data_IF_891953278708
#
_entry.id   IF_891953278708
#
_cell.length_a   1.000
_cell.length_b   1.000
_cell.length_c   1.000
_cell.angle_alpha   90.00
_cell.angle_beta   90.00
_cell.angle_gamma   90.00
#
_symmetry.space_group_name_H-M   'P 1'
#
loop_
_entity.id
_entity.type
_entity.pdbx_description
1 polymer ?
#
# COMPACT_ATOMS: atom_id res chain seq x y z
N UNK A 1 -69.86 -9.22 -43.32
CA UNK A 1 -68.34 -8.09 -43.07
C UNK A 1 -68.12 -8.27 -41.48
N UNK A 2 -66.51 -8.71 -41.10
CA UNK A 2 -66.51 -9.09 -39.63
C UNK A 2 -66.56 -8.11 -38.50
N UNK A 3 -66.15 -8.61 -37.45
CA UNK A 3 -67.32 -8.15 -36.39
C UNK A 3 -66.30 -7.01 -35.34
N UNK A 4 -67.14 -6.40 -34.91
CA UNK A 4 -66.86 -5.67 -33.29
C UNK A 4 -67.15 -5.89 -32.15
N UNK A 5 -66.87 -7.38 -31.09
CA UNK A 5 -67.04 -7.16 -30.05
C UNK A 5 -66.79 -6.74 -29.09
N UNK A 6 -68.07 -6.64 -27.93
CA UNK A 6 -68.41 -6.10 -26.77
C UNK A 6 -68.35 -6.61 -25.83
N UNK A 7 -67.98 -6.05 -24.49
CA UNK A 7 -68.30 -6.49 -23.28
C UNK A 7 -68.37 -8.05 -22.50
N UNK A 8 -67.86 -8.05 -20.48
CA UNK A 8 -67.74 -7.75 -20.03
C UNK A 8 -67.34 -8.82 -18.63
N UNK A 9 -66.53 -8.28 -17.54
CA UNK A 9 -65.92 -8.96 -16.25
C UNK A 9 -65.52 -10.22 -15.63
N UNK A 10 -64.28 -10.64 -15.20
CA UNK A 10 -64.08 -10.60 -13.90
C UNK A 10 -62.62 -10.38 -13.01
N UNK A 11 -62.32 -10.84 -11.91
CA UNK A 11 -61.49 -9.96 -11.41
C UNK A 11 -60.11 -10.01 -10.74
N UNK A 12 -59.55 -9.52 -10.10
CA UNK A 12 -58.54 -9.66 -9.12
C UNK A 12 -57.44 -10.78 -8.84
N UNK A 13 -55.99 -10.79 -8.83
CA UNK A 13 -54.90 -11.06 -7.82
C UNK A 13 -53.99 -10.62 -7.91
N UNK A 14 -53.34 -10.57 -6.81
CA UNK A 14 -52.24 -10.19 -5.98
C UNK A 14 -50.78 -10.70 -6.70
N UNK A 15 -50.09 -10.52 -7.09
CA UNK A 15 -48.82 -11.37 -6.97
C UNK A 15 -47.43 -10.26 -5.92
N UNK A 16 -47.36 -10.54 -5.21
CA UNK A 16 -46.26 -9.93 -4.28
C UNK A 16 -44.81 -9.71 -5.17
N UNK A 17 -44.78 -8.71 -4.77
CA UNK A 17 -43.12 -8.49 -5.11
C UNK A 17 -42.05 -9.01 -4.27
N UNK A 18 -41.16 -10.07 -5.06
CA UNK A 18 -40.07 -10.48 -4.49
C UNK A 18 -38.82 -9.32 -4.54
N UNK A 19 -38.51 -9.00 -3.51
CA UNK A 19 -37.09 -8.18 -3.01
C UNK A 19 -35.94 -8.73 -3.81
N UNK A 20 -35.39 -8.27 -4.94
CA UNK A 20 -34.22 -9.07 -4.99
C UNK A 20 -33.16 -8.12 -5.03
N UNK A 21 -32.69 -8.54 -3.99
CA UNK A 21 -31.27 -7.80 -3.55
C UNK A 21 -30.46 -7.67 -4.22
N UNK A 22 -29.63 -6.49 -5.26
CA UNK A 22 -28.46 -7.00 -5.88
C UNK A 22 -26.89 -7.15 -5.54
N UNK A 23 -26.48 -8.27 -6.13
CA UNK A 23 -24.99 -8.64 -5.59
C UNK A 23 -23.73 -7.42 -5.70
N UNK A 24 -23.96 -7.04 -4.80
CA UNK A 24 -22.10 -6.68 -4.19
C UNK A 24 -22.27 -5.04 -5.04
N UNK A 25 -22.30 -4.26 -4.32
CA UNK A 25 -21.52 -2.94 -4.31
C UNK A 25 -20.42 -3.35 -3.89
N UNK A 26 -19.20 -3.05 -4.88
CA UNK A 26 -17.90 -3.54 -5.01
C UNK A 26 -17.47 -1.94 -4.44
N UNK A 27 -17.10 -2.25 -2.79
CA UNK A 27 -16.82 -0.47 -2.49
C UNK A 27 -16.05 0.24 -2.69
N UNK A 28 -16.47 1.64 -3.44
CA UNK A 28 -15.60 2.38 -4.30
C UNK A 28 -14.79 2.61 -3.44
N UNK A 29 -13.35 2.18 -3.69
CA UNK A 29 -11.97 2.27 -3.07
C UNK A 29 -11.62 1.26 -2.75
N UNK A 30 -12.00 0.05 -2.22
CA UNK A 30 -11.44 -1.09 -2.36
C UNK A 30 -10.25 -1.55 -3.07
N UNK A 31 -11.10 -1.74 -4.54
CA UNK A 31 -10.46 -2.03 -5.74
C UNK A 31 -9.14 -1.06 -6.24
N UNK A 32 -9.51 0.07 -5.97
CA UNK A 32 -8.50 0.80 -6.04
C UNK A 32 -6.73 0.84 -5.01
N UNK A 33 -7.64 0.80 -4.16
CA UNK A 33 -6.38 0.19 -3.04
C UNK A 33 -5.71 -1.04 -3.30
N UNK A 34 -6.21 -2.63 -3.83
CA UNK A 34 -5.55 -3.47 -3.67
C UNK A 34 -4.78 -2.98 -5.21
N UNK A 35 -5.12 -2.54 -6.14
CA UNK A 35 -4.13 -2.59 -7.49
C UNK A 35 -3.20 -0.95 -7.74
N UNK A 36 -3.57 -0.43 -6.20
CA UNK A 36 -2.67 0.78 -6.24
C UNK A 36 -1.12 0.57 -6.50
N UNK A 37 -0.24 -0.61 -5.34
CA UNK A 37 1.06 -0.56 -5.61
C UNK A 37 1.41 -1.65 -6.65
N UNK A 38 2.35 -0.80 -7.65
CA UNK A 38 3.04 -1.28 -8.35
C UNK A 38 3.90 -2.92 -8.10
N UNK A 39 3.79 -4.12 -8.57
CA UNK A 39 3.99 -5.06 -8.35
C UNK A 39 4.78 -5.53 -10.02
N UNK A 40 6.33 -5.92 -9.58
CA UNK A 40 7.33 -6.41 -11.09
C UNK A 40 8.88 -7.16 -9.94
N UNK A 41 9.22 -8.14 -10.65
CA UNK A 41 10.01 -8.84 -10.22
C UNK A 41 10.88 -8.15 -9.93
N UNK A 42 12.42 -8.51 -9.01
CA UNK A 42 13.50 -7.91 -8.85
C UNK A 42 14.15 -7.79 -10.18
N UNK A 43 15.04 -6.86 -9.98
CA UNK A 43 15.66 -6.40 -11.36
C UNK A 43 14.76 -5.66 -12.34
N UNK A 44 13.50 -5.94 -12.49
CA UNK A 44 12.78 -5.05 -13.79
C UNK A 44 12.63 -3.60 -13.75
N UNK A 45 12.44 -3.31 -14.94
CA UNK A 45 12.93 -1.89 -14.61
C UNK A 45 11.21 -1.73 -14.51
N UNK A 46 11.20 0.10 -13.94
CA UNK A 46 9.31 0.37 -13.68
C UNK A 46 9.34 1.71 -14.91
N UNK A 47 8.49 0.71 -15.90
CA UNK A 47 8.10 1.98 -17.62
C UNK A 47 7.79 3.42 -17.07
N UNK A 48 7.69 4.17 -18.19
CA UNK A 48 6.32 4.97 -17.77
C UNK A 48 5.38 4.73 -17.50
N UNK A 49 4.99 3.71 -18.22
CA UNK A 49 3.60 3.19 -17.75
C UNK A 49 2.79 2.77 -16.26
N UNK A 50 4.24 2.16 -15.95
CA UNK A 50 4.26 1.32 -14.12
C UNK A 50 3.83 2.70 -12.93
N UNK A 51 4.92 3.74 -13.78
CA UNK A 51 4.84 5.18 -13.01
C UNK A 51 3.89 5.77 -13.35
N UNK A 52 3.51 5.85 -14.68
CA UNK A 52 2.07 6.90 -15.08
C UNK A 52 2.80 8.51 -14.96
N UNK A 53 3.89 8.35 -15.83
CA UNK A 53 5.26 9.54 -16.24
C UNK A 53 4.14 10.75 -16.56
N UNK A 54 3.65 10.53 -17.64
CA UNK A 54 3.19 11.90 -17.79
C UNK A 54 2.13 12.62 -17.28
N UNK A 55 1.46 11.90 -16.45
CA UNK A 55 0.88 12.59 -15.42
C UNK A 55 2.02 13.32 -14.50
N UNK A 56 2.77 12.67 -13.57
CA UNK A 56 3.80 13.32 -13.15
C UNK A 56 4.38 14.43 -13.71
N UNK A 57 4.75 14.43 -15.27
CA UNK A 57 5.00 15.67 -15.94
C UNK A 57 4.36 16.64 -15.91
N UNK A 58 2.89 16.36 -16.10
CA UNK A 58 1.73 17.05 -15.95
C UNK A 58 2.02 18.31 -14.51
N UNK A 59 1.56 17.28 -13.66
CA UNK A 59 1.90 17.79 -12.08
C UNK A 59 3.19 18.63 -11.86
N UNK A 60 3.90 18.13 -12.45
CA UNK A 60 5.12 18.94 -11.69
C UNK A 60 6.23 20.51 -13.18
N UNK A 61 5.24 19.87 -14.17
CA UNK A 61 5.61 21.28 -15.03
C UNK A 61 4.87 22.35 -14.95
N UNK A 62 3.67 22.20 -14.05
CA UNK A 62 2.75 23.29 -13.96
C UNK A 62 3.57 24.50 -12.99
N UNK A 63 3.34 25.03 -13.71
CA UNK A 63 4.21 27.10 -13.63
C UNK A 63 3.14 27.88 -12.80
N UNK A 64 1.70 27.45 -12.66
CA UNK A 64 0.81 28.30 -11.79
C UNK A 64 1.32 28.81 -10.26
N UNK A 65 1.91 29.22 -10.24
CA UNK A 65 2.13 30.06 -8.72
C UNK A 65 0.48 30.51 -7.72
N UNK A 66 0.44 29.59 -7.13
CA UNK A 66 -1.06 29.36 -6.67
C UNK A 66 -1.11 28.90 -5.25
N UNK A 67 -0.03 28.02 -4.70
CA UNK A 67 -0.01 27.60 -3.26
C UNK A 67 0.55 28.45 -2.48
N UNK A 68 0.75 28.45 -1.16
CA UNK A 68 1.19 29.66 0.05
C UNK A 68 2.37 28.73 -0.02
N UNK A 69 3.45 29.17 0.35
CA UNK A 69 4.43 28.63 0.83
C UNK A 69 4.75 28.75 2.31
N UNK A 70 5.14 28.05 3.08
CA UNK A 70 5.30 27.77 4.60
C UNK A 70 7.00 28.10 4.35
N UNK A 71 7.68 28.10 3.52
CA UNK A 71 9.13 28.25 3.56
C UNK A 71 9.43 29.73 3.26
N UNK A 72 10.77 30.19 3.63
CA UNK A 72 11.13 31.61 2.77
C UNK A 72 11.16 31.31 1.50
N UNK A 73 10.36 32.32 0.81
CA UNK A 73 10.88 32.25 -0.66
C UNK A 73 10.31 33.90 -1.18
N UNK A 74 10.72 34.19 -2.55
CA UNK A 74 10.71 35.46 -3.20
C UNK A 74 9.23 35.79 -3.40
N UNK A 75 8.67 35.15 -3.47
CA UNK A 75 7.14 35.22 -3.98
C UNK A 75 6.10 34.04 -3.07
N UNK A 76 5.02 34.86 -2.02
CA UNK A 76 4.44 33.91 -1.52
C UNK A 76 3.38 33.27 -1.65
N UNK A 77 3.43 32.88 -2.98
CA UNK A 77 2.60 31.64 -3.77
C UNK A 77 3.96 31.54 -4.85
N UNK A 78 4.14 30.06 -5.04
CA UNK A 78 4.72 29.19 -5.74
C UNK A 78 4.03 28.28 -6.43
N UNK A 79 4.37 27.44 -7.40
CA UNK A 79 3.92 25.96 -8.36
C UNK A 79 4.14 25.16 -7.30
N UNK A 80 2.87 23.94 -8.05
CA UNK A 80 2.65 22.59 -6.71
C UNK A 80 4.36 21.83 -6.83
N UNK A 81 5.04 21.76 -8.21
CA UNK A 81 6.14 21.21 -7.64
C UNK A 81 7.19 22.16 -7.20
N UNK A 82 7.25 23.15 -7.25
CA UNK A 82 8.34 23.92 -5.94
C UNK A 82 7.82 23.83 -4.78
N UNK A 83 6.83 23.71 -4.39
CA UNK A 83 5.96 23.75 -2.92
C UNK A 83 6.50 21.71 -2.50
N UNK A 84 6.31 21.26 -3.55
CA UNK A 84 6.63 19.65 -3.35
C UNK A 84 7.72 19.15 -2.81
N UNK A 85 9.17 19.95 -3.56
CA UNK A 85 9.98 19.53 -3.30
C UNK A 85 10.42 20.71 -2.43
N UNK A 86 9.88 21.43 -2.21
CA UNK A 86 10.66 22.24 -0.95
C UNK A 86 9.92 21.66 0.22
N UNK A 87 8.96 21.05 0.59
CA UNK A 87 8.39 19.98 1.74
C UNK A 87 9.57 19.25 1.86
N UNK A 88 9.99 18.60 0.80
CA UNK A 88 11.30 17.06 1.28
C UNK A 88 12.03 17.72 1.25
N UNK A 89 12.96 18.88 0.81
CA UNK A 89 14.16 19.87 1.15
C UNK A 89 13.73 20.14 2.65
N UNK A 90 12.79 20.33 3.07
CA UNK A 90 12.82 20.97 4.48
C UNK A 90 12.22 19.63 5.75
N UNK A 91 11.89 18.44 5.06
CA UNK A 91 12.09 17.48 6.02
C UNK A 91 13.25 17.09 6.81
N UNK A 92 13.04 17.05 8.29
CA UNK A 92 14.07 16.84 9.10
C UNK A 92 15.00 15.45 9.06
N UNK A 93 14.28 14.46 7.88
CA UNK A 93 14.83 13.05 7.60
C UNK A 93 14.91 13.23 5.87
N UNK A 94 15.50 14.47 5.68
CA UNK A 94 16.26 14.56 4.13
C UNK A 94 17.66 14.75 4.46
N UNK A 95 18.25 14.15 4.25
CA UNK A 95 19.57 13.99 4.01
C UNK A 95 20.50 15.22 3.45
N UNK A 96 21.73 15.58 4.43
CA UNK A 96 22.50 16.09 3.88
C UNK A 96 22.91 16.56 2.19
N UNK A 97 23.34 15.33 2.06
CA UNK A 97 23.75 14.81 0.86
C UNK A 97 22.58 14.82 -0.29
N UNK A 98 21.65 14.73 0.07
CA UNK A 98 20.23 15.00 -0.58
C UNK A 98 19.79 16.27 -1.00
N UNK A 99 20.08 17.02 0.12
CA UNK A 99 20.00 18.39 0.01
C UNK A 99 20.80 19.27 -0.67
N UNK A 100 22.22 18.95 -0.76
CA UNK A 100 23.36 19.51 -1.27
C UNK A 100 23.07 19.17 -2.81
N UNK A 101 22.07 17.96 -3.12
CA UNK A 101 22.40 17.44 -4.90
C UNK A 101 20.73 17.82 -5.02
N UNK A 102 19.85 17.94 -4.67
CA UNK A 102 18.79 19.43 -4.80
C UNK A 102 19.24 20.77 -5.38
N UNK A 103 20.10 21.01 -4.72
CA UNK A 103 20.79 22.63 -5.07
C UNK A 103 21.57 22.57 -6.16
N UNK A 104 22.21 20.97 -6.06
CA UNK A 104 23.93 21.24 -7.28
C UNK A 104 22.97 20.88 -8.81
N UNK A 105 21.86 19.82 -8.45
CA UNK A 105 21.08 19.19 -9.93
C UNK A 105 19.90 19.74 -9.69
N UNK A 106 18.77 20.83 -9.92
CA UNK A 106 17.52 21.01 -9.57
C UNK A 106 16.62 19.84 -10.22
N UNK A 107 16.86 19.65 -11.56
CA UNK A 107 16.44 18.56 -11.92
C UNK A 107 16.30 16.96 -11.21
N UNK A 108 16.96 16.88 -10.27
CA UNK A 108 17.30 15.48 -9.73
C UNK A 108 15.97 16.06 -8.55
N UNK A 109 16.26 16.95 -8.20
CA UNK A 109 15.40 17.50 -6.94
C UNK A 109 13.79 17.31 -7.72
N UNK A 110 13.44 17.31 -8.85
CA UNK A 110 11.97 17.03 -9.42
C UNK A 110 11.97 16.02 -9.67
N UNK A 111 13.19 15.00 -10.20
CA UNK A 111 12.70 13.54 -9.86
C UNK A 111 12.71 12.51 -9.08
N UNK A 112 13.53 12.92 -7.81
CA UNK A 112 12.99 13.22 -6.59
C UNK A 112 11.33 13.14 -6.01
N UNK A 113 10.98 14.00 -6.34
CA UNK A 113 9.86 14.25 -6.06
C UNK A 113 8.61 13.55 -6.50
N UNK A 114 8.86 13.33 -7.66
CA UNK A 114 8.15 12.70 -8.34
C UNK A 114 8.01 10.95 -8.02
N UNK A 115 9.09 10.18 -7.41
CA UNK A 115 8.99 9.05 -7.35
C UNK A 115 8.53 9.27 -5.60
N UNK A 116 8.81 10.61 -5.12
CA UNK A 116 8.32 10.68 -3.57
C UNK A 116 6.67 10.82 -3.79
N UNK A 117 6.22 11.34 -4.31
CA UNK A 117 4.66 11.41 -4.96
C UNK A 117 4.14 10.07 -4.87
N UNK A 118 5.02 9.15 -5.35
CA UNK A 118 4.52 8.06 -5.74
C UNK A 118 4.18 6.86 -4.47
N UNK A 119 5.60 6.96 -3.87
CA UNK A 119 5.56 6.90 -2.48
C UNK A 119 4.39 7.08 -1.58
N UNK A 120 4.10 8.70 -1.72
CA UNK A 120 2.87 9.15 -0.70
C UNK A 120 1.60 8.78 -0.89
N UNK A 121 1.31 8.13 -2.08
CA UNK A 121 0.40 7.96 -2.49
C UNK A 121 -0.38 6.41 -1.94
N UNK A 122 0.92 5.31 -2.32
CA UNK A 122 1.23 3.87 -1.87
C UNK A 122 1.22 3.09 -3.15
N UNK A 123 1.73 4.02 -4.66
CA UNK A 123 2.20 3.52 -5.90
C UNK A 123 3.40 2.01 -5.44
N UNK A 124 4.55 3.17 -5.01
CA UNK A 124 5.78 2.54 -4.47
C UNK A 124 5.65 2.20 -2.85
N UNK A 125 5.93 0.66 -3.33
CA UNK A 125 5.99 0.31 -2.02
C UNK A 125 7.22 0.12 -1.49
N UNK A 126 7.15 0.21 -0.09
CA UNK A 126 8.29 0.22 1.00
C UNK A 126 9.73 -0.59 0.75
N UNK A 127 9.33 -2.18 0.18
CA UNK A 127 10.25 -3.52 -0.35
C UNK A 127 11.08 -2.88 -1.12
N UNK A 128 10.43 -1.72 -2.14
CA UNK A 128 11.04 -1.13 -3.51
C UNK A 128 12.10 -0.37 -3.03
N UNK A 129 13.39 -0.59 -4.16
CA UNK A 129 14.58 0.02 -3.37
C UNK A 129 14.99 0.39 -5.47
N UNK A 130 16.13 1.30 -5.15
CA UNK A 130 16.22 2.77 -6.40
C UNK A 130 17.75 2.44 -7.23
N UNK A 131 18.47 1.28 -6.09
CA UNK A 131 20.21 1.40 -5.73
C UNK A 131 20.36 -0.06 -6.30
N UNK A 132 21.32 -0.51 -7.46
CA UNK A 132 21.40 -1.90 -7.49
C UNK A 132 22.42 -2.86 -6.46
N UNK A 133 23.04 -1.79 -5.40
CA UNK A 133 24.00 -2.41 -4.64
C UNK A 133 23.11 -3.38 -3.00
N UNK A 134 22.09 -3.20 -3.23
CA UNK A 134 21.54 -3.97 -1.72
C UNK A 134 21.42 -5.20 -1.74
N UNK A 135 21.94 -5.81 -0.61
CA UNK A 135 22.53 -6.83 -0.18
C UNK A 135 21.18 -7.56 0.14
N UNK A 136 20.11 -7.12 0.69
CA UNK A 136 18.88 -7.87 1.53
C UNK A 136 18.36 -8.35 0.51
N UNK A 137 17.85 -9.50 0.94
CA UNK A 137 16.93 -10.57 0.30
C UNK A 137 15.60 -9.97 0.62
N UNK A 138 14.93 -8.99 1.21
CA UNK A 138 13.50 -8.57 1.42
C UNK A 138 13.40 -7.20 1.06
N UNK A 139 14.34 -6.89 0.02
CA UNK A 139 14.21 -6.00 -0.98
C UNK A 139 14.15 -6.37 -2.11
N UNK A 140 13.36 -5.47 -3.09
CA UNK A 140 13.55 -5.69 -4.71
C UNK A 140 14.32 -4.29 -5.47
N UNK A 141 15.09 -4.49 -5.87
CA UNK A 141 15.89 -3.30 -6.89
C UNK A 141 14.90 -2.96 -8.26
N UNK A 142 14.69 -2.23 -8.24
CA UNK A 142 14.14 -1.74 -9.64
C UNK A 142 14.46 -0.44 -10.32
N UNK A 143 15.13 -0.21 -11.31
CA UNK A 143 15.45 1.05 -12.26
C UNK A 143 14.15 1.76 -12.42
N UNK A 144 14.18 2.90 -12.83
CA UNK A 144 13.32 3.65 -13.04
C UNK A 144 13.58 4.43 -13.93
N UNK A 145 13.92 4.43 -15.48
CA UNK A 145 14.59 5.02 -16.46
C UNK A 145 14.28 6.55 -16.14
N UNK A 146 13.23 6.55 -16.64
CA UNK A 146 12.08 8.00 -16.91
C UNK A 146 12.50 9.07 -15.64
N UNK A 147 12.79 8.50 -14.29
CA UNK A 147 13.20 9.36 -13.16
C UNK A 147 14.32 9.35 -12.91
N UNK A 148 15.27 8.64 -13.12
CA UNK A 148 16.77 8.65 -12.45
C UNK A 148 17.61 9.03 -13.72
N UNK A 149 17.30 10.34 -14.58
CA UNK A 149 18.10 11.02 -15.42
C UNK A 149 19.40 11.50 -15.13
N UNK A 150 19.41 11.84 -13.73
CA UNK A 150 20.17 13.30 -13.22
C UNK A 150 21.67 11.35 -12.34
N UNK A 151 22.78 11.98 -12.34
CA UNK A 151 23.56 11.50 -11.85
C UNK A 151 23.12 11.46 -10.54
N UNK A 152 22.71 10.46 -9.26
CA UNK A 152 22.23 10.95 -8.11
C UNK A 152 21.37 9.03 -7.45
N UNK A 153 22.10 8.71 -6.52
CA UNK A 153 21.45 7.90 -5.39
C UNK A 153 20.08 8.27 -5.54
N UNK A 154 18.82 7.85 -5.60
CA UNK A 154 17.58 7.98 -5.83
C UNK A 154 16.58 7.80 -4.14
N UNK A 155 17.79 7.29 -3.24
CA UNK A 155 17.60 6.22 -1.98
C UNK A 155 16.90 5.28 -2.10
N UNK A 156 16.10 4.36 -1.17
CA UNK A 156 15.47 3.18 -1.22
C UNK A 156 14.00 4.13 -0.43
N UNK A 157 12.89 3.45 -0.64
CA UNK A 157 11.29 3.69 -0.77
C UNK A 157 11.18 3.97 0.88
N UNK A 158 11.88 3.04 1.76
CA UNK A 158 12.12 3.26 3.39
C UNK A 158 12.56 4.85 3.99
N UNK A 159 13.63 4.95 3.06
CA UNK A 159 14.60 6.94 3.40
C UNK A 159 12.57 7.94 2.82
N UNK A 160 12.43 7.65 1.71
CA UNK A 160 11.50 8.54 1.08
C UNK A 160 10.65 8.67 1.98
N UNK A 161 10.05 7.36 2.50
CA UNK A 161 8.62 6.98 3.60
C UNK A 161 9.36 8.29 4.24
N UNK A 162 10.30 8.04 5.30
CA UNK A 162 10.61 8.61 6.65
C UNK A 162 10.70 10.35 6.07
N UNK A 163 10.98 10.14 5.01
CA UNK A 163 11.23 11.53 4.53
C UNK A 163 10.04 12.45 4.79
N UNK A 164 9.24 11.78 3.98
CA UNK A 164 7.49 12.01 3.71
C UNK A 164 6.96 12.08 5.68
N UNK A 165 6.66 11.06 6.13
CA UNK A 165 6.75 11.48 7.24
C UNK A 165 6.99 12.60 8.40
N UNK A 166 8.62 13.24 7.58
CA UNK A 166 8.62 14.17 8.13
C UNK A 166 9.01 15.54 7.87
N UNK A 167 8.23 15.64 7.05
CA UNK A 167 8.05 17.01 6.08
C UNK A 167 7.08 17.55 6.66
N UNK A 168 6.98 18.24 7.98
CA UNK A 168 5.89 18.82 8.50
C UNK A 168 5.90 20.33 8.53
N UNK A 169 4.90 20.92 8.88
CA UNK A 169 4.90 22.13 8.91
C UNK A 169 5.53 22.53 10.50
N UNK A 170 6.04 23.90 10.64
CA UNK A 170 6.53 24.11 11.69
C UNK A 170 5.40 24.26 12.92
N UNK A 171 3.74 24.36 12.33
CA UNK A 171 2.49 24.26 13.48
C UNK A 171 2.43 23.12 13.67
N UNK A 172 3.01 21.92 13.10
CA UNK A 172 3.09 20.49 13.07
C UNK A 172 3.82 19.79 13.59
N UNK A 173 5.33 20.42 14.22
CA UNK A 173 6.07 20.03 14.35
C UNK A 173 5.81 19.36 16.24
N UNK A 174 4.79 20.68 16.96
CA UNK A 174 4.34 20.46 18.39
C UNK A 174 2.98 19.63 18.31
N UNK A 175 2.79 19.50 17.29
CA UNK A 175 1.00 18.85 17.55
C UNK A 175 0.48 17.90 16.66
N UNK A 176 0.01 17.02 16.53
CA UNK A 176 -0.49 16.05 15.62
C UNK A 176 -0.78 16.99 13.93
N UNK A 177 -0.62 16.59 12.97
CA UNK A 177 -0.86 16.89 11.84
C UNK A 177 -2.46 16.28 11.95
N UNK A 178 -3.08 17.18 11.21
CA UNK A 178 -4.46 16.70 10.62
C UNK A 178 -4.51 15.54 9.81
N UNK A 179 -5.39 14.56 10.15
CA UNK A 179 -5.99 13.41 9.96
C UNK A 179 -7.11 13.13 8.99
N UNK A 180 -8.06 14.03 9.02
CA UNK A 180 -9.31 14.20 7.73
C UNK A 180 -9.36 15.74 6.69
N UNK A 181 -9.84 15.23 6.35
CA UNK A 181 -10.34 16.41 5.07
C UNK A 181 -11.07 17.19 5.94
N UNK A 182 -11.99 16.95 6.86
CA UNK A 182 -13.11 17.76 7.89
C UNK A 182 -11.91 18.67 8.36
N UNK A 183 -10.85 18.04 9.44
CA UNK A 183 -10.15 18.82 10.41
C UNK A 183 -9.30 19.74 9.41
N UNK A 184 -8.67 19.21 8.04
CA UNK A 184 -7.66 20.39 7.49
C UNK A 184 -8.66 21.68 6.90
N UNK A 185 -10.15 20.92 6.28
CA UNK A 185 -10.90 22.08 6.06
C UNK A 185 -11.00 23.08 7.26
N UNK A 186 -11.49 22.38 8.57
CA UNK A 186 -11.23 23.31 10.12
C UNK A 186 -10.26 24.34 10.15
N UNK A 187 -8.81 24.12 9.89
CA UNK A 187 -7.78 24.54 10.37
C UNK A 187 -7.84 25.84 9.21
N UNK A 188 -8.10 25.57 7.65
CA UNK A 188 -8.75 26.47 6.99
C UNK A 188 -9.32 27.81 7.59
N UNK A 189 -10.85 27.47 7.69
CA UNK A 189 -11.49 28.47 8.27
C UNK A 189 -11.41 29.25 9.75
N UNK A 190 -10.15 28.93 10.32
CA UNK A 190 -9.52 29.11 11.63
C UNK A 190 -8.47 30.12 11.34
N UNK A 191 -8.26 30.27 9.86
CA UNK A 191 -7.13 30.81 9.22
C UNK A 191 -5.63 30.64 9.34
N UNK A 192 -5.53 29.22 9.15
CA UNK A 192 -4.09 28.58 8.95
C UNK A 192 -4.17 28.43 7.35
N UNK A 193 -3.27 29.30 6.92
CA UNK A 193 -2.42 28.75 5.23
C UNK A 193 -1.34 29.09 5.33
N UNK A 194 -0.71 27.53 4.45
CA UNK A 194 -1.46 26.49 4.18
C UNK A 194 -1.59 26.25 6.07
N UNK A 195 -2.67 24.67 6.19
CA UNK A 195 -3.80 24.37 7.28
C UNK A 195 -2.63 23.32 7.24
N UNK A 196 -2.53 22.60 6.74
CA UNK A 196 -1.32 21.50 6.90
C UNK A 196 -0.61 21.33 5.83
N UNK A 197 0.41 20.14 5.91
CA UNK A 197 1.61 20.10 4.77
C UNK A 197 1.24 19.66 3.23
N UNK A 198 1.80 20.07 2.26
CA UNK A 198 1.03 19.40 1.04
C UNK A 198 1.46 17.83 1.11
N UNK A 199 2.45 17.24 1.85
CA UNK A 199 2.69 15.80 2.15
C UNK A 199 1.54 15.30 3.01
N UNK A 200 1.22 15.81 3.98
CA UNK A 200 0.67 15.18 4.73
C UNK A 200 -1.12 15.51 4.05
N UNK A 201 -1.01 16.81 3.61
CA UNK A 201 -2.76 16.81 2.51
C UNK A 201 -2.47 15.06 1.41
N UNK A 202 -1.77 15.20 0.78
CA UNK A 202 -1.96 13.96 -0.17
C UNK A 202 -2.11 12.49 0.41
N UNK A 203 -1.32 12.16 1.77
CA UNK A 203 -1.49 11.08 2.65
C UNK A 203 -2.81 11.32 3.15
N UNK A 204 -3.02 11.83 3.48
CA UNK A 204 -4.73 12.27 4.13
C UNK A 204 -5.92 12.26 2.48
N UNK A 205 -5.63 13.06 1.67
CA UNK A 205 -6.88 11.87 0.42
C UNK A 205 -6.28 10.89 0.00
N UNK A 206 -5.34 10.33 0.05
CA UNK A 206 -5.01 8.66 -0.01
C UNK A 206 -5.74 7.87 1.05
N UNK A 207 -5.99 8.07 1.98
CA UNK A 207 -6.48 7.31 3.41
C UNK A 207 -7.80 7.70 3.16
N UNK A 208 -8.67 8.71 2.41
CA UNK A 208 -10.18 8.76 2.85
C UNK A 208 -10.48 9.35 1.27
N UNK A 209 -9.92 8.59 0.73
CA UNK A 209 -10.16 8.29 -0.93
C UNK A 209 -11.81 7.49 -1.49
N UNK A 210 -11.85 6.68 -0.57
CA UNK A 210 -13.38 6.61 -0.39
C UNK A 210 -14.54 7.29 -0.32
N UNK A 211 -14.36 7.94 1.28
CA UNK A 211 -15.60 9.10 1.74
C UNK A 211 -15.84 10.20 0.52
N UNK A 212 -14.30 10.57 -0.31
CA UNK A 212 -14.16 11.50 -1.56
C UNK A 212 -14.88 11.22 -2.53
N UNK A 213 -15.14 9.93 -2.60
CA UNK A 213 -15.47 9.78 -3.91
C UNK A 213 -16.71 10.36 -4.58
N UNK A 214 -17.59 10.80 -3.69
CA UNK A 214 -19.15 11.39 -3.98
C UNK A 214 -18.87 12.77 -3.88
N UNK A 215 -18.16 13.69 -2.84
CA UNK A 215 -17.99 14.40 -2.09
C UNK A 215 -17.68 15.49 -3.23
N UNK A 216 -16.10 14.95 -4.24
CA UNK A 216 -15.56 15.31 -5.40
C UNK A 216 -15.98 15.29 -6.35
N UNK A 217 -16.37 13.84 -6.98
CA UNK A 217 -16.43 12.71 -7.98
C UNK A 217 -17.90 12.45 -8.07
N UNK A 218 -18.15 11.68 -9.40
CA UNK A 218 -19.35 10.97 -9.31
C UNK A 218 -19.70 9.90 -8.56
N UNK A 219 -19.35 9.52 -7.39
CA UNK A 219 -19.12 8.07 -6.76
C UNK A 219 -18.36 7.29 -7.39
N UNK A 220 -17.67 7.17 -8.72
CA UNK A 220 -17.27 5.87 -9.28
C UNK A 220 -15.80 6.13 -9.24
N UNK A 221 -15.42 7.10 -8.67
CA UNK A 221 -14.18 7.74 -9.62
C UNK A 221 -13.71 8.40 -7.59
N UNK A 222 -12.44 7.66 -7.93
CA UNK A 222 -11.85 8.64 -5.76
C UNK A 222 -10.21 8.95 -6.79
N UNK A 223 -9.80 10.01 -5.34
CA UNK A 223 -8.39 10.25 -5.86
C UNK A 223 -7.85 9.03 -6.07
N UNK A 224 -7.41 7.96 -5.72
CA UNK A 224 -6.26 7.14 -6.04
C UNK A 224 -6.50 6.53 -6.93
N UNK A 225 -7.94 6.50 -7.81
CA UNK A 225 -7.55 6.51 -9.21
C UNK A 225 -7.33 7.04 -10.04
N UNK A 226 -6.70 8.48 -10.09
CA UNK A 226 -5.68 9.21 -10.69
C UNK A 226 -4.14 8.53 -10.87
N UNK A 227 -3.94 7.73 -10.33
CA UNK A 227 -2.78 7.26 -10.33
C UNK A 227 -2.77 5.81 -10.83
N UNK A 228 -3.56 5.33 -10.66
CA UNK A 228 -3.94 3.57 -11.37
C UNK A 228 -4.03 3.72 -12.75
N UNK A 229 -3.02 2.70 -13.32
CA UNK A 229 -2.67 2.83 -15.54
C UNK A 229 -4.33 1.74 -15.16
N UNK A 230 -4.67 2.02 -15.92
CA UNK A 230 -6.30 0.73 -16.66
C UNK A 230 -7.42 1.50 -16.64
N UNK A 231 -7.38 2.71 -16.15
CA UNK A 231 -9.07 3.59 -16.16
C UNK A 231 -9.05 4.29 -17.59
N UNK A 232 -8.19 4.91 -18.35
CA UNK A 232 -7.74 5.21 -19.95
C UNK A 232 -8.04 6.72 -19.82
N UNK A 233 -8.10 7.72 -18.49
CA UNK A 233 -8.04 8.70 -18.98
C UNK A 233 -6.57 9.28 -18.72
N UNK A 234 -7.10 10.56 -19.37
CA UNK A 234 -6.19 11.67 -20.43
C UNK A 234 -5.10 12.02 -18.70
N UNK A 235 -4.20 12.31 -18.97
CA UNK A 235 -2.92 12.67 -18.16
C UNK A 235 -3.01 13.81 -17.53
N UNK A 236 -3.46 14.47 -18.57
CA UNK A 236 -3.52 16.04 -18.47
C UNK A 236 -4.68 16.63 -17.35
N UNK A 237 -5.53 15.60 -17.51
CA UNK A 237 -6.90 15.71 -16.86
C UNK A 237 -7.22 15.44 -15.20
N UNK A 238 -6.22 14.30 -15.51
CA UNK A 238 -5.88 13.42 -14.19
C UNK A 238 -5.12 14.56 -13.27
N UNK A 239 -3.87 15.08 -14.32
CA UNK A 239 -2.80 16.26 -13.56
C UNK A 239 -3.87 17.68 -12.78
N UNK A 240 -4.72 18.21 -13.39
CA UNK A 240 -5.50 18.77 -13.14
C UNK A 240 -6.72 18.75 -12.24
N UNK A 241 -7.41 17.87 -12.19
CA UNK A 241 -7.93 17.10 -10.92
C UNK A 241 -7.37 17.07 -9.80
N UNK A 242 -6.26 16.77 -9.77
CA UNK A 242 -5.14 16.57 -8.18
C UNK A 242 -4.52 18.06 -8.12
N UNK A 243 -4.23 18.49 -8.65
CA UNK A 243 -3.78 19.73 -8.64
C UNK A 243 -5.02 20.84 -8.09
N UNK A 244 -6.25 20.75 -8.40
CA UNK A 244 -7.82 21.49 -7.97
C UNK A 244 -7.79 20.81 -6.57
N UNK A 245 -7.87 19.21 -6.17
CA UNK A 245 -8.10 19.11 -4.95
C UNK A 245 -7.01 19.98 -4.22
N UNK A 246 -5.54 19.82 -4.27
CA UNK A 246 -4.70 20.16 -3.69
C UNK A 246 -5.20 21.67 -3.19
N UNK A 247 -5.50 22.43 -4.42
CA UNK A 247 -5.83 23.66 -4.34
C UNK A 247 -6.74 23.79 -3.09
N UNK A 248 -8.05 23.33 -3.61
CA UNK A 248 -9.25 23.52 -2.56
C UNK A 248 -9.29 23.32 -1.29
N UNK A 249 -7.72 22.25 -0.78
CA UNK A 249 -7.63 22.11 0.56
C UNK A 249 -6.50 22.73 1.63
N UNK A 250 -5.74 22.97 0.49
CA UNK A 250 -4.41 23.93 0.75
C UNK A 250 -4.57 25.67 0.60
N UNK A 251 -5.66 25.94 0.22
CA UNK A 251 -5.93 27.53 -0.36
C UNK A 251 -7.44 27.63 -0.03
N UNK A 252 -8.48 27.03 -1.13
CA UNK A 252 -9.55 27.75 -0.84
C UNK A 252 -10.69 26.67 -1.11
N UNK A 253 -11.87 26.66 -0.84
CA UNK A 253 -12.69 26.21 -0.62
C UNK A 253 -13.95 26.51 -1.32
N UNK A 254 -13.85 28.06 -1.00
CA UNK A 254 -14.84 28.68 -1.40
C UNK A 254 -15.03 29.61 -2.21
N UNK A 255 -13.36 29.79 -2.87
CA UNK A 255 -13.39 31.05 -4.08
C UNK A 255 -13.38 30.17 -5.36
N UNK A 256 -12.84 30.55 -6.39
CA UNK A 256 -12.57 30.49 -8.06
C UNK A 256 -11.58 29.39 -7.83
N UNK A 257 -11.31 27.76 -8.13
CA UNK A 257 -10.25 27.39 -7.92
C UNK A 257 -9.53 27.40 -9.70
N UNK A 258 -8.19 27.98 -9.90
CA UNK A 258 -7.39 28.12 -10.63
C UNK A 258 -7.26 26.92 -11.58
N UNK A 259 -8.11 25.91 -11.39
CA UNK A 259 -7.83 24.33 -11.81
C UNK A 259 -8.90 23.82 -12.50
N UNK A 260 -9.85 25.11 -12.03
CA UNK A 260 -11.62 24.52 -12.87
C UNK A 260 -11.68 24.56 -14.24
N UNK A 261 -12.55 23.74 -14.64
CA UNK A 261 -13.13 23.35 -16.07
C UNK A 261 -14.44 24.34 -15.82
N UNK A 262 -15.32 24.17 -17.21
CA UNK A 262 -16.43 24.31 -17.44
C UNK A 262 -17.79 23.67 -16.35
N UNK A 263 -17.23 22.12 -16.02
CA UNK A 263 -17.89 21.80 -15.16
C UNK A 263 -17.76 22.06 -13.61
N UNK A 264 -16.72 21.91 -13.23
CA UNK A 264 -16.48 22.59 -11.73
C UNK A 264 -16.55 23.87 -11.73
N UNK A 265 -16.46 24.51 -12.77
CA UNK A 265 -17.31 26.68 -12.35
C UNK A 265 -18.68 25.99 -12.14
N UNK A 266 -19.40 25.01 -12.44
CA UNK A 266 -20.84 24.89 -12.52
C UNK A 266 -21.16 24.11 -11.45
N UNK A 267 -20.25 23.64 -10.48
CA UNK A 267 -21.12 22.20 -9.87
C UNK A 267 -19.46 22.59 -8.43
N UNK A 268 -19.92 23.56 -7.73
CA UNK A 268 -19.21 23.87 -6.46
C UNK A 268 -19.06 22.27 -5.74
N UNK A 269 -17.65 22.41 -5.79
CA UNK A 269 -17.27 21.34 -4.89
C UNK A 269 -16.50 20.15 -5.56
N UNK A 270 -16.78 20.20 -6.97
CA UNK A 270 -16.85 18.85 -7.72
C UNK A 270 -15.49 19.48 -8.39
N UNK A 271 -14.43 18.14 -8.81
CA UNK A 271 -13.23 18.41 -9.18
C UNK A 271 -13.49 18.22 -10.95
N UNK A 272 -12.54 18.62 -11.61
CA UNK A 272 -12.93 18.85 -12.89
C UNK A 272 -12.85 17.42 -13.93
N UNK A 273 -13.36 17.65 -14.75
CA UNK A 273 -14.27 16.16 -15.46
C UNK A 273 -12.76 15.43 -16.08
N UNK A 274 -12.63 13.91 -15.87
CA UNK A 274 -11.80 13.04 -16.63
C UNK A 274 -12.19 12.72 -17.75
N UNK A 275 -12.06 13.06 -18.88
CA UNK A 275 -12.17 12.58 -20.19
C UNK A 275 -11.29 10.77 -20.45
N UNK A 276 -12.11 10.62 -20.63
CA UNK A 276 -11.15 8.65 -21.16
C UNK A 276 -10.54 9.30 -22.52
N UNK A 277 -9.40 8.58 -22.66
CA UNK A 277 -8.45 8.66 -24.15
C UNK A 277 -9.18 7.37 -25.15
N UNK A 278 -9.19 8.02 -26.35
CA UNK A 278 -9.20 6.88 -27.70
C UNK A 278 -8.03 6.12 -27.06
N UNK A 279 -7.98 4.95 -27.95
CA UNK A 279 -6.90 4.23 -28.06
C UNK A 279 -5.90 4.51 -28.85
N UNK A 280 -5.91 5.43 -29.83
CA UNK A 280 -4.64 6.31 -30.25
C UNK A 280 -4.24 7.02 -29.45
N UNK A 281 -5.09 7.84 -28.46
CA UNK A 281 -4.52 8.44 -27.51
C UNK A 281 -3.56 7.80 -26.86
N UNK A 282 -4.01 6.89 -26.15
CA UNK A 282 -3.59 6.06 -25.21
C UNK A 282 -2.24 5.50 -25.43
N UNK A 283 -1.94 4.88 -26.65
CA UNK A 283 -1.08 4.90 -27.08
C UNK A 283 0.05 5.68 -27.29
N UNK A 284 -0.10 7.05 -27.20
CA UNK A 284 0.68 8.34 -27.19
C UNK A 284 1.13 8.84 -25.89
N UNK A 285 0.09 8.24 -24.43
CA UNK A 285 1.05 8.70 -23.31
C UNK A 285 1.85 7.73 -23.18
N UNK A 286 2.53 7.84 -22.06
CA UNK A 286 3.72 6.75 -21.18
C UNK A 286 4.37 6.52 -22.28
N UNK A 287 5.23 6.85 -23.00
CA UNK A 287 5.42 5.66 -24.16
C UNK A 287 7.21 5.98 -23.70
N UNK A 288 7.72 4.91 -23.43
CA UNK A 288 9.35 4.59 -23.23
C UNK A 288 10.22 5.23 -24.39
N UNK A 289 11.64 6.14 -24.54
CA UNK A 289 12.17 6.32 -25.31
C UNK A 289 13.14 5.68 -25.37
N UNK A 290 13.73 4.93 -26.58
CA UNK A 290 14.59 3.94 -26.53
C UNK A 290 15.74 4.08 -25.65
N UNK A 291 16.51 5.20 -25.29
CA UNK A 291 17.54 5.34 -24.50
C UNK A 291 17.12 5.25 -22.76
N UNK A 292 15.93 5.31 -22.31
CA UNK A 292 15.79 4.71 -21.21
C UNK A 292 15.12 3.30 -21.14
N UNK A 293 14.90 2.44 -22.58
CA UNK A 293 14.64 1.32 -22.38
C UNK A 293 16.24 0.43 -22.40
N UNK A 294 16.82 1.04 -22.71
CA UNK A 294 18.23 0.42 -22.76
C UNK A 294 19.06 0.26 -21.62
N UNK A 295 18.65 1.79 -21.21
CA UNK A 295 19.62 2.03 -20.08
C UNK A 295 18.94 1.06 -18.63
N UNK A 296 17.75 0.73 -18.59
CA UNK A 296 17.01 -0.06 -17.72
C UNK A 296 16.96 -1.42 -18.03
N UNK A 297 17.59 -1.56 -19.20
CA UNK A 297 18.50 -3.31 -19.26
C UNK A 297 19.90 -3.53 -18.80
N UNK A 298 20.47 -2.00 -18.72
CA UNK A 298 21.85 -1.94 -18.27
C UNK A 298 21.45 -1.97 -16.77
N UNK A 299 21.15 -1.74 -16.18
CA UNK A 299 20.81 -1.56 -15.06
C UNK A 299 20.52 -2.48 -14.28
N UNK A 300 19.62 -3.23 -15.07
CA UNK A 300 18.82 -4.61 -15.00
C UNK A 300 20.20 -5.61 -14.64
N UNK A 301 20.93 -5.78 -15.46
CA UNK A 301 22.25 -6.58 -15.95
C UNK A 301 23.10 -6.27 -15.17
N UNK A 302 23.19 -5.11 -14.33
CA UNK A 302 24.55 -4.85 -13.38
C UNK A 302 23.82 -5.29 -12.00
N UNK A 303 22.57 -5.09 -11.81
CA UNK A 303 21.92 -6.34 -10.58
C UNK A 303 21.99 -7.29 -10.54
N UNK A 304 22.08 -8.15 -12.10
CA UNK A 304 21.92 -9.84 -11.63
C UNK A 304 23.42 -9.75 -11.50
N UNK A 305 24.20 -9.20 -12.33
CA UNK A 305 25.92 -8.97 -12.07
C UNK A 305 26.46 -8.90 -10.67
N UNK A 306 25.73 -8.32 -10.35
CA UNK A 306 26.02 -7.86 -8.63
C UNK A 306 25.53 -9.09 -7.36
N UNK A 307 24.30 -9.77 -8.11
CA UNK A 307 23.75 -10.85 -7.28
C UNK A 307 24.35 -11.87 -7.61
N UNK A 308 25.18 -12.06 -8.61
CA UNK A 308 26.02 -13.82 -8.68
C UNK A 308 27.28 -13.18 -7.92
N UNK A 309 28.30 -12.16 -8.08
CA UNK A 309 29.01 -12.14 -7.22
C UNK A 309 28.55 -12.28 -5.97
N UNK A 310 27.45 -11.64 -4.86
CA UNK A 310 26.75 -11.74 -3.63
C UNK A 310 26.80 -13.36 -3.07
N UNK A 311 26.33 -14.08 -4.22
CA UNK A 311 26.41 -15.61 -3.79
C UNK A 311 26.97 -16.34 -4.24
N UNK A 312 27.85 -15.99 -4.67
CA UNK A 312 29.48 -16.41 -5.18
C UNK A 312 30.43 -16.48 -4.18
N UNK A 313 30.61 -14.83 -3.53
CA UNK A 313 31.05 -14.93 -1.94
C UNK A 313 30.55 -15.26 -0.80
N UNK A 314 29.04 -15.63 -1.05
CA UNK A 314 28.59 -16.58 -0.01
C UNK A 314 28.93 -18.11 0.29
N UNK A 315 28.69 -18.41 -1.02
CA UNK A 315 29.04 -19.86 -1.26
C UNK A 315 31.05 -20.42 -0.81
N UNK A 316 31.53 -18.86 -1.31
CA UNK A 316 33.07 -19.31 -0.76
C UNK A 316 33.19 -19.46 0.61
N UNK A 317 32.78 -18.82 1.03
CA UNK A 317 32.89 -18.49 2.70
C UNK A 317 32.09 -19.60 3.29
N UNK A 318 31.36 -20.45 2.72
CA UNK A 318 30.58 -21.45 3.61
C UNK A 318 31.78 -22.52 3.28
N UNK A 319 32.23 -22.67 2.46
CA UNK A 319 33.36 -23.58 1.92
C UNK A 319 34.50 -23.73 2.61
N UNK A 320 35.43 -21.86 2.84
CA UNK A 320 36.15 -21.89 4.12
C UNK A 320 35.99 -22.25 5.11
N UNK A 321 35.04 -22.01 5.88
CA UNK A 321 34.53 -22.22 7.52
C UNK A 321 34.19 -23.90 7.30
N UNK A 322 33.89 -24.27 6.55
CA UNK A 322 33.68 -25.80 6.31
C UNK A 322 35.30 -26.60 6.21
N UNK A 323 36.08 -25.70 5.06
CA UNK A 323 37.60 -26.29 5.63
C UNK A 323 38.47 -25.98 6.78
N UNK A 324 37.81 -25.14 7.32
CA UNK A 324 38.69 -24.59 8.95
C UNK A 324 39.07 -26.08 9.28
N UNK A 325 40.19 -25.87 10.06
CA UNK A 325 40.50 -27.03 11.06
C UNK A 325 39.91 -26.58 12.54
N UNK A 326 38.96 -27.86 12.41
CA UNK A 326 39.55 -28.19 13.84
C UNK A 326 40.01 -28.32 14.98
N UNK A 327 40.31 -27.29 15.57
CA UNK A 327 41.63 -27.21 16.83
C UNK A 327 41.11 -28.10 17.93
N UNK A 328 41.04 -29.18 17.91
CA UNK A 328 40.57 -30.15 19.21
C UNK A 328 42.24 -29.60 20.20
N UNK A 329 41.94 -28.64 21.20
CA UNK A 329 42.94 -28.77 22.07
C UNK A 329 43.50 -29.99 23.07
N UNK A 330 44.22 -31.09 22.64
CA UNK A 330 44.59 -32.25 23.41
C UNK A 330 45.15 -31.82 24.38
N UNK A 331 44.98 -31.26 25.40
CA UNK A 331 45.31 -31.05 26.91
C UNK A 331 45.66 -32.08 27.64
N UNK A 332 46.88 -32.65 27.92
CA UNK A 332 47.48 -34.10 28.68
C UNK A 332 46.65 -34.09 30.07
N UNK A 333 45.98 -35.38 30.57
CA UNK A 333 45.56 -35.06 31.41
C UNK A 333 46.45 -35.04 32.85
N UNK A 334 45.83 -34.25 33.52
CA UNK A 334 46.30 -34.08 34.70
C UNK A 334 45.35 -33.96 36.26
N UNK A 335 45.38 -34.99 37.27
CA UNK A 335 44.14 -34.41 38.06
C UNK A 335 43.52 -32.86 38.08
N UNK A 336 42.32 -33.04 38.90
CA UNK A 336 41.44 -32.75 39.84
C UNK A 336 40.83 -31.00 39.88
N UNK A 337 39.49 -30.74 39.52
CA UNK A 337 38.66 -30.25 40.56
C UNK A 337 37.24 -29.61 39.81
N UNK A 338 36.48 -30.00 40.33
CA UNK A 338 35.04 -29.28 40.14
C UNK A 338 34.63 -28.26 39.57
N UNK A 339 33.55 -28.54 38.82
CA UNK A 339 32.68 -27.52 38.76
C UNK A 339 31.65 -27.30 37.76
N UNK A 340 30.11 -27.67 37.63
CA UNK A 340 29.19 -27.35 37.26
C UNK A 340 28.56 -27.48 35.82
N UNK A 341 27.66 -28.06 35.34
CA UNK A 341 26.94 -28.22 34.13
C UNK A 341 26.42 -27.23 33.51
N UNK A 342 26.70 -27.00 32.49
CA UNK A 342 26.21 -25.97 31.30
C UNK A 342 25.59 -26.19 30.20
N UNK A 343 24.21 -26.32 29.66
CA UNK A 343 23.58 -26.87 29.21
C UNK A 343 24.76 -26.91 27.34
N UNK A 344 24.13 -27.96 26.70
CA UNK A 344 24.84 -27.98 25.35
C UNK A 344 23.25 -27.59 24.63
N UNK A 345 23.32 -26.39 24.01
CA UNK A 345 22.37 -26.06 23.09
C UNK A 345 22.69 -26.83 21.26
N UNK A 346 22.11 -27.50 21.18
CA UNK A 346 22.23 -27.71 19.56
C UNK A 346 21.90 -26.76 18.33
N UNK A 347 23.12 -25.69 17.81
CA UNK A 347 22.71 -24.93 17.11
C UNK A 347 22.50 -25.92 15.45
N UNK A 348 20.95 -25.86 15.28
CA UNK A 348 20.73 -26.51 14.01
C UNK A 348 20.20 -25.18 13.19
N UNK A 349 21.61 -25.33 11.87
CA UNK A 349 21.27 -24.05 11.06
C UNK A 349 20.07 -23.99 10.33
N UNK A 350 19.28 -23.01 10.79
CA UNK A 350 18.23 -22.41 9.90
C UNK A 350 18.37 -22.40 8.40
N UNK A 351 17.62 -23.10 7.65
CA UNK A 351 17.93 -22.88 6.13
C UNK A 351 16.81 -21.92 5.92
N UNK A 352 18.01 -20.95 5.41
CA UNK A 352 17.15 -19.34 4.57
C UNK A 352 17.08 -19.68 3.74
N UNK A 353 15.68 -19.30 2.88
CA UNK A 353 15.01 -19.53 1.74
C UNK A 353 15.86 -19.94 0.60
N UNK A 354 16.13 -20.60 -0.23
CA UNK A 354 17.08 -20.74 -1.60
C UNK A 354 16.55 -19.44 -2.30
N UNK A 355 17.29 -18.78 -2.96
CA UNK A 355 17.35 -17.36 -4.15
C UNK A 355 17.14 -18.52 -5.08
N UNK A 356 15.45 -18.10 -5.41
CA UNK A 356 15.21 -18.87 -7.19
C UNK A 356 15.68 -17.50 -7.85
N UNK A 357 16.35 -17.88 -9.09
CA UNK A 357 16.66 -17.18 -10.33
C UNK A 357 15.65 -17.70 -11.52
N UNK A 358 15.43 -16.29 -12.15
CA UNK A 358 14.74 -16.84 -13.37
C UNK A 358 15.52 -17.12 -14.42
N UNK A 359 16.19 -17.79 -15.21
CA UNK A 359 16.47 -18.30 -16.62
C UNK A 359 15.49 -17.81 -17.72
N UNK A 360 15.44 -17.38 -18.33
CA UNK A 360 14.41 -17.93 -19.62
C UNK A 360 15.37 -19.00 -20.64
N UNK A 361 14.88 -19.59 -21.05
CA UNK A 361 15.40 -21.04 -21.37
C UNK A 361 15.38 -20.43 -23.17
N UNK A 362 16.58 -20.83 -23.50
CA UNK A 362 16.87 -21.29 -24.93
C UNK A 362 15.97 -22.04 -25.42
N UNK A 363 15.24 -22.43 -26.41
CA UNK A 363 15.22 -24.12 -26.66
C UNK A 363 16.09 -24.42 -27.47
N UNK A 364 16.38 -25.93 -27.76
CA UNK A 364 17.29 -26.90 -28.38
C UNK A 364 17.15 -27.87 -28.08
N UNK A 365 17.31 -28.98 -29.27
CA UNK A 365 16.13 -29.91 -29.15
C UNK A 365 16.61 -31.08 -28.26
N UNK A 366 16.16 -31.97 -28.09
CA UNK A 366 15.72 -33.20 -27.28
C UNK A 366 16.76 -34.07 -27.70
N UNK A 367 17.60 -34.52 -26.97
CA UNK A 367 18.22 -36.21 -26.90
C UNK A 367 17.91 -37.13 -25.94
N UNK A 368 17.13 -38.16 -26.10
CA UNK A 368 16.36 -38.59 -25.41
C UNK A 368 17.54 -39.75 -24.46
N UNK A 369 17.63 -39.96 -23.33
CA UNK A 369 18.29 -40.96 -22.42
C UNK A 369 17.45 -41.96 -21.51
N UNK A 370 17.54 -43.27 -21.49
CA UNK A 370 16.40 -43.63 -20.52
C UNK A 370 16.93 -43.50 -19.03
N UNK A 371 16.02 -43.53 -18.26
CA UNK A 371 16.13 -43.39 -16.53
C UNK A 371 16.13 -45.25 -15.88
N UNK A 372 17.23 -45.38 -15.33
CA UNK A 372 17.28 -46.77 -14.31
C UNK A 372 16.04 -47.10 -13.16
N UNK A 373 15.22 -48.25 -13.06
CA UNK A 373 13.99 -48.10 -11.97
C UNK A 373 14.78 -48.58 -10.34
N UNK A 374 14.22 -47.87 -9.50
CA UNK A 374 14.99 -48.57 -7.98
C UNK A 374 14.41 -49.93 -7.44
N UNK A 375 15.25 -50.59 -6.88
CA UNK A 375 14.83 -51.71 -6.12
C UNK A 375 14.41 -51.54 -4.77
N UNK A 376 13.60 -52.57 -4.79
CA UNK A 376 12.59 -52.87 -3.47
C UNK A 376 13.64 -53.25 -2.20
N UNK A 377 13.34 -52.86 -1.24
CA UNK A 377 14.27 -53.16 0.44
C UNK A 377 13.21 -53.09 1.22
N UNK A 378 13.08 -54.43 1.71
CA UNK A 378 12.23 -54.89 3.13
C UNK A 378 12.44 -53.81 4.14
N UNK A 379 11.05 -53.63 4.75
CA UNK A 379 11.37 -52.86 5.85
C UNK A 379 10.86 -54.01 6.97
N UNK A 380 11.36 -54.36 8.07
CA UNK A 380 10.20 -55.46 9.48
C UNK A 380 9.13 -54.58 10.03
N UNK A 381 8.06 -55.22 10.72
CA UNK A 381 6.69 -55.02 11.44
C UNK A 381 6.76 -54.21 12.58
N UNK A 382 5.72 -53.96 12.42
CA UNK A 382 5.64 -52.06 13.71
C UNK A 382 5.45 -52.40 15.10
N UNK A 383 6.41 -51.84 16.22
CA UNK A 383 5.96 -51.36 17.06
C UNK A 383 4.90 -50.44 17.59
N UNK A 384 3.62 -50.52 18.48
CA UNK A 384 2.75 -49.96 18.02
C UNK A 384 2.71 -48.87 19.10
N UNK A 385 2.17 -47.53 18.52
CA UNK A 385 1.93 -46.49 18.84
C UNK A 385 0.87 -45.75 20.18
N UNK A 386 1.60 -45.07 21.15
CA UNK A 386 0.95 -44.69 22.12
C UNK A 386 -0.60 -43.94 21.65
N UNK A 387 -1.60 -43.93 22.57
CA UNK A 387 -2.66 -43.29 22.03
C UNK A 387 -2.49 -42.21 22.51
N UNK A 388 -2.21 -40.81 21.91
CA UNK A 388 -2.50 -38.87 22.06
C UNK A 388 -3.97 -39.40 21.18
N UNK A 389 -5.36 -38.15 22.57
CA UNK A 389 -6.35 -37.90 22.12
C UNK A 389 -6.30 -36.81 20.86
N UNK A 390 -7.26 -36.86 19.86
CA UNK A 390 -7.29 -35.79 19.14
C UNK A 390 -8.18 -34.92 19.67
N UNK A 391 -7.40 -33.66 19.90
CA UNK A 391 -7.85 -32.61 20.15
C UNK A 391 -9.11 -32.01 18.59
N UNK A 392 -10.07 -31.68 19.29
CA UNK A 392 -11.23 -30.98 17.51
C UNK A 392 -9.96 -29.23 17.79
N UNK A 393 -10.38 -28.71 16.00
CA UNK A 393 -10.02 -27.83 15.99
C UNK A 393 -10.35 -26.61 16.71
N UNK A 394 -11.52 -26.70 17.32
CA UNK A 394 -12.20 -25.53 18.38
C UNK A 394 -11.04 -25.71 19.61
N UNK A 395 -10.93 -26.67 20.39
CA UNK A 395 -10.01 -26.83 21.55
C UNK A 395 -8.83 -27.12 21.14
N UNK A 396 -8.17 -27.45 19.91
CA UNK A 396 -6.89 -27.10 19.50
C UNK A 396 -6.88 -24.82 19.48
N UNK A 397 -7.55 -24.60 18.99
CA UNK A 397 -7.41 -23.04 19.23
C UNK A 397 -7.87 -22.39 20.40
N UNK A 398 -8.44 -23.13 21.24
CA UNK A 398 -8.81 -22.37 22.90
C UNK A 398 -7.09 -23.05 23.40
N UNK A 399 -6.73 -23.99 23.19
CA UNK A 399 -5.20 -24.39 23.65
C UNK A 399 -4.13 -23.72 23.15
N UNK A 400 -4.42 -23.17 21.87
CA UNK A 400 -3.05 -21.83 21.41
C UNK A 400 -3.45 -20.22 21.88
N UNK A 401 -4.59 -20.23 22.26
CA UNK A 401 -4.76 -19.27 22.56
C UNK A 401 -4.55 -19.26 24.35
N UNK A 402 -4.75 -20.09 24.98
CA UNK A 402 -4.42 -19.88 26.42
C UNK A 402 -2.81 -20.38 27.14
N UNK A 403 -2.14 -21.00 25.85
CA UNK A 403 -0.72 -21.27 26.31
C UNK A 403 0.43 -20.43 25.64
N UNK A 404 -0.19 -20.07 24.34
CA UNK A 404 0.64 -19.28 23.73
C UNK A 404 1.09 -17.52 24.57
N UNK A 405 2.74 -17.79 24.95
CA UNK A 405 2.56 -16.09 25.95
C UNK A 405 2.99 -15.52 24.73
N UNK A 406 2.12 -14.22 24.78
CA UNK A 406 2.10 -13.25 23.48
C UNK A 406 3.34 -12.19 23.36
N UNK A 407 4.33 -12.52 24.01
CA UNK A 407 5.55 -11.66 23.70
C UNK A 407 6.72 -12.41 23.38
N UNK A 408 6.44 -14.32 23.19
CA UNK A 408 7.59 -14.88 22.58
C UNK A 408 7.22 -14.58 20.81
N UNK A 409 8.35 -14.21 20.57
CA UNK A 409 8.97 -14.02 18.62
C UNK A 409 8.14 -15.45 18.11
N UNK A 410 7.60 -15.12 16.83
CA UNK A 410 6.66 -15.83 16.16
C UNK A 410 7.55 -16.96 15.32
N UNK A 411 8.68 -17.24 15.55
CA UNK A 411 10.21 -18.11 14.95
C UNK A 411 10.37 -19.02 16.03
N UNK A 412 10.22 -18.99 17.26
CA UNK A 412 10.53 -20.07 18.02
C UNK A 412 9.27 -20.75 19.04
N UNK A 413 7.83 -20.52 17.97
CA UNK A 413 6.83 -22.16 18.53
C UNK A 413 7.64 -23.24 18.73
N UNK A 414 7.38 -23.81 19.72
CA UNK A 414 7.62 -25.50 20.00
C UNK A 414 6.16 -26.14 19.54
N UNK A 415 6.72 -26.40 18.44
CA UNK A 415 5.92 -27.61 17.91
C UNK A 415 5.19 -28.56 18.00
N UNK A 416 3.88 -28.59 18.79
CA UNK A 416 2.87 -29.19 19.09
C UNK A 416 2.64 -30.39 17.84
N UNK A 417 2.78 -31.55 18.25
CA UNK A 417 2.68 -32.68 17.49
C UNK A 417 1.07 -33.02 16.24
N UNK A 418 0.30 -32.12 17.22
CA UNK A 418 -0.93 -32.25 16.30
C UNK A 418 -0.55 -30.81 15.04
N UNK A 419 -0.16 -29.96 15.15
CA UNK A 419 0.64 -29.07 13.96
C UNK A 419 1.09 -29.87 12.92
N UNK A 420 1.97 -30.45 13.32
CA UNK A 420 2.64 -31.55 11.45
C UNK A 420 1.46 -31.94 11.35
N UNK A 421 0.08 -32.70 11.64
CA UNK A 421 -0.84 -32.98 10.73
C UNK A 421 -1.41 -32.59 9.66
N UNK A 422 -1.56 -31.16 9.56
CA UNK A 422 -2.20 -30.66 9.09
C UNK A 422 -1.39 -30.04 7.76
N UNK A 423 0.12 -30.15 8.14
CA UNK A 423 0.80 -29.62 6.93
C UNK A 423 1.42 -30.60 5.85
N UNK A 424 0.57 -32.04 6.12
CA UNK A 424 0.59 -32.77 5.18
C UNK A 424 0.11 -33.03 3.85
N UNK A 425 0.81 -33.02 2.60
CA UNK A 425 -0.30 -32.38 1.40
C UNK A 425 -1.11 -34.04 1.38
N UNK A 426 -2.36 -33.63 1.18
CA UNK A 426 -3.50 -34.87 0.41
C UNK A 426 -3.51 -34.45 -0.67
N UNK A 427 -2.63 -35.77 -1.15
CA UNK A 427 -3.09 -36.25 -2.53
C UNK A 427 -4.32 -36.43 -2.92
N UNK A 428 -5.18 -36.13 -3.97
CA UNK A 428 -6.34 -36.59 -4.64
C UNK A 428 -7.61 -36.05 -3.91
N UNK A 429 -8.30 -35.20 -4.91
CA UNK A 429 -9.48 -35.25 -4.95
C UNK A 429 -10.05 -35.31 -6.28
N UNK A 430 -11.09 -36.27 -6.93
CA UNK A 430 -11.83 -36.29 -8.05
C UNK A 430 -13.46 -35.09 -8.01
N UNK A 431 -13.49 -35.24 -8.90
CA UNK A 431 -14.48 -34.48 -9.53
C UNK A 431 -15.61 -35.23 -9.06
N UNK A 432 -16.80 -34.38 -8.45
CA UNK A 432 -17.94 -35.53 -8.45
C UNK A 432 -19.36 -34.22 -8.79
N UNK A 433 -19.90 -34.55 -10.25
CA UNK A 433 -21.41 -34.18 -11.02
C UNK A 433 -22.65 -33.98 -9.83
N UNK A 434 -23.58 -33.14 -10.61
CA UNK A 434 -25.19 -32.87 -10.26
C UNK A 434 -25.63 -34.00 -9.41
N UNK A 435 -26.45 -33.86 -8.75
CA UNK A 435 -27.74 -34.21 -8.58
C UNK A 435 -28.55 -34.21 -7.29
N UNK A 436 -29.84 -33.86 -7.50
CA UNK A 436 -31.01 -33.19 -7.27
C UNK A 436 -31.49 -33.97 -6.02
N UNK A 437 -32.38 -32.51 -5.13
CA UNK A 437 -33.02 -32.97 -3.49
C UNK A 437 -34.00 -33.60 -3.11
N UNK A 438 -33.86 -34.00 -1.80
CA UNK A 438 -34.92 -34.41 -1.15
C UNK A 438 -35.04 -33.55 0.19
N UNK A 439 -36.43 -33.20 0.41
CA UNK A 439 -36.52 -32.82 1.93
C UNK A 439 -38.08 -33.67 2.11
N UNK A 440 -38.70 -32.93 3.17
CA UNK A 440 -38.40 -32.62 4.55
C UNK A 440 -39.29 -33.92 5.44
N UNK A 441 -38.26 -32.97 7.11
CA UNK A 441 -39.26 -33.59 8.39
C UNK A 441 -39.31 -32.48 9.02
N UNK A 442 -40.71 -31.46 9.71
CA UNK A 442 -40.67 -30.46 10.60
C UNK A 442 -40.73 -31.19 11.91
N UNK A 443 -40.75 -30.48 12.75
CA UNK A 443 -41.71 -30.40 13.64
C UNK A 443 -41.06 -29.18 14.37
N UNK A 444 -42.07 -27.98 14.74
CA UNK A 444 -42.85 -27.37 16.10
C UNK A 444 -41.96 -26.50 16.81
N UNK A 445 -42.02 -25.18 16.90
CA UNK A 445 -42.81 -24.06 18.08
C UNK A 445 -41.68 -23.74 19.06
N UNK A 446 -41.25 -22.68 19.29
CA UNK A 446 -41.51 -21.86 20.66
C UNK A 446 -40.89 -20.44 20.40
N UNK A 447 -41.74 -19.49 20.49
CA UNK A 447 -41.89 -18.12 21.06
C UNK A 447 -41.06 -17.74 21.72
N UNK A 448 -40.62 -16.54 20.93
CA UNK A 448 -40.42 -15.10 21.06
C UNK A 448 -40.92 -14.40 23.07
N UNK A 449 -40.19 -13.48 23.30
CA UNK A 449 -40.66 -12.14 23.73
C UNK A 449 -39.87 -10.99 23.27
N UNK A 450 -40.45 -10.16 23.18
CA UNK A 450 -40.14 -8.89 22.39
C UNK A 450 -39.46 -7.97 23.75
N UNK A 451 -38.46 -7.09 23.30
CA UNK A 451 -38.25 -5.86 23.90
C UNK A 451 -38.59 -4.45 23.64
N UNK A 452 -39.51 -3.55 24.33
CA UNK A 452 -39.83 -2.72 23.77
C UNK A 452 -38.78 -1.63 24.06
N UNK A 453 -38.88 -0.39 23.01
CA UNK A 453 -38.07 0.62 22.68
C UNK A 453 -38.93 2.04 23.68
N UNK A 454 -38.19 2.18 25.11
CA UNK A 454 -39.28 3.90 25.24
C UNK A 454 -38.10 4.97 25.44
N UNK A 455 -38.83 5.96 24.49
CA UNK A 455 -38.43 7.25 24.94
C UNK A 455 -37.98 8.18 25.82
N UNK A 456 -36.74 9.13 25.88
CA UNK A 456 -36.88 9.87 26.56
C UNK A 456 -36.05 11.28 26.24
N UNK A 457 -37.03 12.33 26.14
CA UNK A 457 -37.20 13.79 25.92
C UNK A 457 -36.12 14.65 27.03
N UNK A 458 -36.02 15.51 27.04
CA UNK A 458 -34.43 16.32 27.39
C UNK A 458 -34.97 17.51 28.85
N UNK A 459 -34.45 17.82 29.28
CA UNK A 459 -34.13 18.64 30.53
C UNK A 459 -33.62 20.16 30.11
N UNK A 460 -34.29 21.00 30.31
CA UNK A 460 -33.98 22.59 30.05
C UNK A 460 -33.22 23.08 31.68
N UNK A 461 -32.37 23.46 31.24
CA UNK A 461 -31.47 24.96 32.36
C UNK A 461 -31.26 25.58 31.87
N UNK A 462 -31.68 26.85 32.33
CA UNK A 462 -31.69 28.67 31.92
C UNK A 462 -30.23 29.18 31.86
N UNK A 463 -29.98 29.60 30.93
CA UNK A 463 -28.63 30.57 31.29
C UNK A 463 -28.84 32.08 30.37
N UNK A 464 -29.26 33.18 30.91
CA UNK A 464 -29.68 34.79 30.43
C UNK A 464 -27.81 34.77 29.94
N UNK A 465 -27.99 35.93 28.99
CA UNK A 465 -26.84 36.40 28.26
C UNK A 465 -26.41 37.97 29.14
N UNK A 466 -25.18 38.32 29.27
CA UNK A 466 -24.45 39.48 29.64
C UNK A 466 -24.52 40.50 28.51
N UNK A 467 -24.56 41.31 27.80
CA UNK A 467 -23.90 42.62 27.34
C UNK A 467 -22.86 43.40 27.12
N UNK A 468 -21.83 43.39 26.32
CA UNK A 468 -20.88 43.79 26.27
C UNK A 468 -20.71 45.08 26.29
N UNK A 469 -20.38 45.96 27.26
CA UNK A 469 -19.98 47.83 27.27
C UNK A 469 -19.90 48.43 28.66
N UNK A 470 -18.85 48.66 28.55
CA UNK A 470 -18.51 49.37 30.09
C UNK A 470 -16.59 49.91 30.07
N UNK A 471 -16.62 50.86 29.93
CA UNK A 471 -15.28 51.21 30.41
C UNK A 471 -13.99 50.80 29.95
N UNK A 472 -12.64 51.07 29.04
CA UNK A 472 -12.11 52.55 29.10
C UNK A 472 -12.41 53.22 30.13
N UNK A 473 -11.03 52.23 31.19
CA UNK A 473 -9.97 53.69 31.57
C UNK A 473 -8.46 53.03 32.37
N UNK A 474 -7.42 53.67 32.03
CA UNK A 474 -5.95 53.51 32.80
C UNK A 474 -6.25 54.38 33.99
N UNK A 475 -5.11 54.62 35.01
CA UNK A 475 -4.01 54.96 34.55
C UNK A 475 -2.56 54.58 35.36
N UNK A 476 -1.31 55.06 34.75
CA UNK A 476 -0.10 54.95 35.13
C UNK A 476 0.23 54.86 36.93
N UNK A 477 1.15 53.93 37.09
CA UNK A 477 2.56 55.07 38.05
C UNK A 477 2.60 53.96 39.02
N UNK A 478 3.36 53.29 39.39
CA UNK A 478 4.45 53.50 39.96
C UNK A 478 5.48 51.42 39.88
#
# INVERSE_FOLDING_TARGET
MAPRTNSTVSPISQSSTASTHPPYLNSVGYLSRKALPIKRNDAEPLTRDDVQFDLLSYIFSDTRAVFTTPYPSKSPKIPFGELYVSALYNSTKCSKVLKDKMLETPAFGVELAKISLLTNVGRINTTMAFFPEMKTALRTYHPVPSLQKTDGNAQDAPRIKNCLKAALLPSELKAVPPSTPEEILGKRRAGHCPPTSVVNLIFVLANHAAPLASTHFDGNLNFLDLFIPGKKFSSADRGRAFLWLLYYYLESSDGPNPFNDTYAQNHPGKAPVLRRLTESELRRENVDIPQEIEWGRMMSNQRNAFLQRLVSSIEYEKKAKAAAPHFISVTPESNQRRSRPQRQGYDVAKDDGAFLYYVPSQESPATVVPRPQPKVLHNPPPVGPLRIEERTMLQHAWHIASTTDPLLDSDEEDLDEHTRQDYSPRQALPLLSSTTPQHPRSITHATNPSINFAKLTPVRTHCEPINPNLLKQGPNGL
#
